data_IF_812087486942
#
_entry.id   IF_812087486942
#
_cell.length_a   1.000
_cell.length_b   1.000
_cell.length_c   1.000
_cell.angle_alpha   90.00
_cell.angle_beta   90.00
_cell.angle_gamma   90.00
#
_symmetry.space_group_name_H-M   'P 1'
#
loop_
_entity.id
_entity.type
_entity.pdbx_description
1 polymer ?
#
# COMPACT_ATOMS: atom_id res chain seq x y z
N UNK A 1 -1.22 -22.19 -8.25
CA UNK A 1 -0.23 -21.58 -7.88
C UNK A 1 -0.75 -20.03 -7.90
N UNK A 2 -0.36 -19.19 -6.90
CA UNK A 2 -0.28 -17.80 -7.25
C UNK A 2 0.88 -17.11 -8.31
N UNK A 3 0.14 -16.73 -9.64
CA UNK A 3 1.23 -16.09 -11.08
C UNK A 3 0.77 -14.77 -10.77
N UNK A 4 1.74 -14.08 -11.85
CA UNK A 4 1.66 -12.86 -11.88
C UNK A 4 0.15 -12.12 -12.59
N UNK A 5 -0.32 -13.58 -13.24
CA UNK A 5 -1.70 -13.48 -13.82
C UNK A 5 -3.02 -13.12 -13.11
N UNK A 6 -2.99 -14.08 -12.18
CA UNK A 6 -4.02 -14.48 -10.92
C UNK A 6 -3.54 -13.01 -10.13
N UNK A 7 -2.37 -12.52 -9.69
CA UNK A 7 -2.53 -11.49 -9.16
C UNK A 7 -2.77 -9.99 -9.67
N UNK A 8 -2.34 -9.86 -11.14
CA UNK A 8 -2.86 -8.88 -12.01
C UNK A 8 -4.44 -8.93 -12.03
N UNK A 9 -5.02 -10.17 -11.92
CA UNK A 9 -6.92 -9.82 -12.31
C UNK A 9 -7.28 -9.70 -10.69
N UNK A 10 -6.77 -10.18 -10.07
CA UNK A 10 -7.50 -10.04 -8.31
C UNK A 10 -6.37 -8.66 -7.85
N UNK A 11 -5.60 -7.45 -8.05
CA UNK A 11 -5.56 -6.87 -8.21
C UNK A 11 -6.55 -5.94 -9.21
N UNK A 12 -6.73 -5.77 -10.33
CA UNK A 12 -8.13 -5.29 -10.69
C UNK A 12 -9.73 -5.69 -10.29
N UNK A 13 -9.68 -6.76 -10.12
CA UNK A 13 -11.13 -6.95 -8.95
C UNK A 13 -11.30 -6.05 -7.79
N UNK A 14 -9.87 -6.14 -7.44
CA UNK A 14 -9.83 -5.39 -5.81
C UNK A 14 -10.07 -3.79 -5.93
N UNK A 15 -9.34 -3.40 -7.04
CA UNK A 15 -9.52 -1.96 -7.56
C UNK A 15 -10.84 -1.80 -7.63
N UNK A 16 -11.88 -2.18 -8.10
CA UNK A 16 -12.86 -2.27 -8.54
C UNK A 16 -13.73 -2.11 -7.26
N UNK A 17 -13.71 -3.00 -6.40
CA UNK A 17 -14.25 -3.34 -4.80
C UNK A 17 -13.84 -2.17 -4.07
N UNK A 18 -12.78 -1.43 -4.51
CA UNK A 18 -12.25 -0.43 -3.69
C UNK A 18 -12.97 0.71 -4.36
N UNK A 19 -13.60 1.07 -5.49
CA UNK A 19 -13.57 2.09 -6.52
C UNK A 19 -12.91 3.01 -7.29
N UNK A 20 -11.78 2.39 -7.17
CA UNK A 20 -10.25 3.30 -7.69
C UNK A 20 -9.72 2.49 -8.25
N UNK A 21 -8.75 2.35 -9.60
CA UNK A 21 -8.11 1.41 -10.28
C UNK A 21 -6.81 1.03 -8.88
N UNK A 22 -5.95 -0.17 -9.20
CA UNK A 22 -5.07 -0.18 -8.67
C UNK A 22 -3.76 -1.03 -9.72
N UNK A 23 -2.76 -0.80 -9.30
CA UNK A 23 -1.97 -1.40 -10.53
C UNK A 23 -1.02 -2.38 -9.49
N UNK A 24 -0.93 -3.41 -10.13
CA UNK A 24 0.01 -4.47 -9.75
C UNK A 24 1.40 -4.13 -9.94
N UNK A 25 2.28 -4.01 -8.52
CA UNK A 25 3.76 -3.92 -8.39
C UNK A 25 4.38 -5.10 -8.80
N UNK A 26 4.58 -5.60 -10.35
CA UNK A 26 4.98 -6.67 -10.73
C UNK A 26 6.22 -7.42 -10.38
N UNK A 27 7.38 -7.00 -9.52
CA UNK A 27 8.21 -7.23 -8.79
C UNK A 27 8.11 -8.03 -7.19
N UNK A 28 6.89 -7.12 -6.83
CA UNK A 28 6.44 -7.94 -5.68
C UNK A 28 5.75 -8.88 -5.54
N UNK A 29 5.14 -10.12 -6.57
CA UNK A 29 4.47 -11.38 -6.94
C UNK A 29 5.87 -12.08 -6.37
N UNK A 30 5.12 -12.91 -4.80
CA UNK A 30 6.23 -13.94 -4.49
C UNK A 30 5.15 -15.28 -4.68
N UNK A 31 5.55 -16.49 -4.60
CA UNK A 31 4.90 -17.47 -4.28
C UNK A 31 5.66 -18.74 -3.90
N UNK A 32 5.17 -19.38 -2.83
CA UNK A 32 6.09 -20.92 -2.46
C UNK A 32 4.71 -21.89 -2.12
N UNK A 33 4.33 -23.24 -2.58
CA UNK A 33 3.76 -23.57 -2.53
C UNK A 33 2.19 -23.23 -3.09
N UNK A 34 1.43 -23.06 -1.46
CA UNK A 34 0.11 -22.96 -1.58
C UNK A 34 0.25 -21.42 -0.59
N UNK A 35 1.22 -21.03 -0.87
CA UNK A 35 1.56 -19.61 -0.26
C UNK A 35 1.77 -18.46 -1.37
N UNK A 36 1.43 -17.37 -1.14
CA UNK A 36 2.28 -15.97 -2.73
C UNK A 36 1.81 -14.89 -1.70
N UNK A 37 2.18 -13.81 -2.22
CA UNK A 37 1.85 -12.07 -1.77
C UNK A 37 2.08 -11.72 -2.90
N UNK A 38 1.19 -10.13 -2.83
CA UNK A 38 1.61 -9.11 -4.15
C UNK A 38 1.47 -8.07 -3.13
N UNK A 39 1.86 -6.92 -3.85
CA UNK A 39 1.67 -5.80 -3.57
C UNK A 39 1.14 -4.74 -4.74
N UNK A 40 0.38 -4.20 -4.71
CA UNK A 40 -0.12 -2.91 -5.37
C UNK A 40 -0.80 -1.68 -4.97
N UNK A 41 -0.43 -0.64 -5.82
CA UNK A 41 -0.75 0.60 -5.26
C UNK A 41 -1.86 1.07 -6.44
N UNK A 42 -2.43 2.31 -5.90
CA UNK A 42 -3.15 3.51 -6.95
C UNK A 42 -2.18 4.40 -7.60
N UNK A 43 -2.65 5.26 -8.45
CA UNK A 43 -2.25 6.26 -8.75
C UNK A 43 -2.49 7.21 -7.78
N UNK A 44 -2.06 8.61 -7.83
CA UNK A 44 -2.75 9.56 -7.18
C UNK A 44 -3.81 10.02 -7.30
N UNK A 45 -5.41 9.59 -6.29
CA UNK A 45 -6.37 10.10 -7.06
C UNK A 45 -6.68 11.65 -6.23
N UNK A 46 -6.63 12.70 -7.05
CA UNK A 46 -6.78 13.79 -6.76
C UNK A 46 -8.40 14.54 -7.49
N UNK A 47 -9.53 15.09 -6.84
CA UNK A 47 -10.40 15.36 -7.49
C UNK A 47 -10.16 16.96 -8.19
N UNK A 48 -10.37 17.42 -9.28
CA UNK A 48 -10.03 18.48 -9.86
C UNK A 48 -10.33 19.48 -9.11
N UNK A 49 -9.25 20.37 -8.79
CA UNK A 49 -9.04 21.78 -8.27
C UNK A 49 -8.42 21.22 -6.92
N UNK A 50 -8.78 20.23 -6.25
CA UNK A 50 -8.28 19.99 -4.85
C UNK A 50 -6.64 19.54 -4.57
N UNK A 51 -6.50 20.16 -3.31
CA UNK A 51 -5.61 19.93 -2.43
C UNK A 51 -5.20 18.60 -2.21
N UNK A 52 -6.51 17.78 -2.13
CA UNK A 52 -6.36 16.49 -1.45
C UNK A 52 -5.76 15.70 -2.51
N UNK A 53 -4.55 15.21 -2.07
CA UNK A 53 -4.41 13.64 -3.24
C UNK A 53 -4.16 12.95 -1.82
N UNK A 54 -4.91 11.10 -2.62
CA UNK A 54 -5.77 10.42 -2.22
C UNK A 54 -4.81 8.99 -2.64
N UNK A 55 -3.75 8.41 -2.08
CA UNK A 55 -3.37 6.92 -2.67
C UNK A 55 -4.23 5.53 -1.92
N UNK A 56 -4.16 4.87 -2.60
CA UNK A 56 -4.66 3.64 -1.87
C UNK A 56 -2.95 2.42 -2.32
N UNK A 57 -2.70 1.78 -1.05
CA UNK A 57 -1.42 0.78 -0.91
C UNK A 57 -2.30 -0.79 -0.45
N UNK A 58 -2.65 -1.91 -0.90
CA UNK A 58 -2.94 -3.10 -0.97
C UNK A 58 -1.81 -3.93 -0.91
N UNK A 59 -1.63 -4.88 0.03
CA UNK A 59 -1.40 -6.24 0.08
C UNK A 59 -1.95 -7.31 0.19
N UNK A 60 -1.85 -8.41 -1.07
CA UNK A 60 -2.75 -9.64 -1.47
C UNK A 60 -1.85 -10.67 -0.54
N UNK A 61 -2.44 -11.25 -0.26
CA UNK A 61 -1.65 -12.58 0.88
C UNK A 61 -2.67 -14.13 0.67
N UNK A 62 -2.21 -15.15 -0.05
CA UNK A 62 -2.65 -16.53 -0.18
C UNK A 62 -2.06 -16.88 0.93
N UNK A 63 -3.00 -17.80 1.82
CA UNK A 63 -2.69 -18.26 2.74
C UNK A 63 -3.09 -20.20 2.28
N UNK A 64 -2.86 -21.04 2.96
CA UNK A 64 -3.42 -22.22 3.04
C UNK A 64 -4.17 -22.62 4.09
N UNK A 65 -5.83 -22.70 4.13
CA UNK A 65 -6.73 -22.89 5.30
C UNK A 65 -6.28 -24.49 6.37
N UNK A 66 -7.06 -24.67 7.13
CA UNK A 66 -7.00 -26.09 7.91
C UNK A 66 -7.61 -27.18 6.69
N UNK A 67 -8.32 -27.16 5.97
CA UNK A 67 -9.05 -27.70 4.69
C UNK A 67 -8.18 -27.79 3.49
N UNK A 68 -7.12 -27.52 3.55
CA UNK A 68 -5.84 -27.50 2.30
C UNK A 68 -6.40 -26.42 1.16
N UNK A 69 -7.21 -25.77 1.47
CA UNK A 69 -7.94 -24.66 0.41
C UNK A 69 -7.00 -23.61 0.79
N UNK A 70 -7.22 -22.18 -0.37
CA UNK A 70 -5.99 -21.27 -0.39
C UNK A 70 -7.42 -20.30 0.07
N UNK A 71 -6.90 -19.31 0.77
CA UNK A 71 -7.72 -18.15 1.20
C UNK A 71 -7.04 -17.06 0.45
N UNK A 72 -7.78 -16.04 0.14
CA UNK A 72 -6.91 -15.11 -0.68
C UNK A 72 -7.57 -13.76 0.54
N UNK A 73 -6.62 -12.76 0.56
CA UNK A 73 -6.72 -11.67 1.83
C UNK A 73 -5.81 -10.02 0.98
N UNK A 74 -6.89 -9.01 1.35
CA UNK A 74 -6.15 -7.88 0.87
C UNK A 74 -6.25 -7.02 1.94
N UNK A 75 -4.98 -6.39 2.66
CA UNK A 75 -4.95 -5.42 3.59
C UNK A 75 -4.61 -4.28 2.68
N UNK A 76 -5.67 -3.13 3.16
CA UNK A 76 -5.93 -1.64 2.09
C UNK A 76 -5.18 -0.59 3.01
N UNK A 77 -4.85 0.04 2.66
CA UNK A 77 -3.89 1.09 3.35
C UNK A 77 -4.16 2.30 2.68
N UNK A 78 -4.79 3.11 3.30
CA UNK A 78 -5.46 4.39 2.54
C UNK A 78 -4.18 5.77 3.35
N UNK A 79 -3.52 6.14 2.23
CA UNK A 79 -2.72 7.75 2.14
C UNK A 79 -3.53 8.85 1.85
N UNK A 80 -3.47 9.91 2.73
CA UNK A 80 -4.27 10.55 2.25
C UNK A 80 -2.93 12.41 2.56
N UNK A 81 -2.39 13.08 1.31
CA UNK A 81 -1.72 13.23 1.41
C UNK A 81 0.09 12.78 1.55
N UNK A 82 -0.11 11.53 1.51
CA UNK A 82 1.36 10.67 1.86
C UNK A 82 1.22 10.14 3.36
N UNK A 83 0.00 11.18 4.75
CA UNK A 83 0.34 10.63 5.52
C UNK A 83 -1.22 9.28 5.67
N UNK A 84 -0.47 7.78 6.34
CA UNK A 84 -1.70 6.91 6.45
C UNK A 84 -2.73 7.40 7.23
N UNK A 85 -3.98 7.08 6.65
CA UNK A 85 -5.16 7.01 7.98
C UNK A 85 -6.02 6.33 7.66
N UNK A 86 -6.56 6.17 8.98
CA UNK A 86 -7.85 4.89 9.71
C UNK A 86 -8.15 5.53 10.57
N UNK A 87 -9.31 4.59 10.78
CA UNK A 87 -9.98 4.62 12.29
C UNK A 87 -9.18 4.53 13.56
N UNK A 88 -9.41 5.35 14.69
CA UNK A 88 -8.69 5.01 15.93
C UNK A 88 -8.05 3.95 16.35
N UNK A 89 -6.81 3.57 16.48
CA UNK A 89 -6.83 1.75 17.11
C UNK A 89 -6.62 0.94 15.63
N UNK A 90 -6.74 1.64 14.40
CA UNK A 90 -6.90 0.33 13.17
C UNK A 90 -5.95 1.36 12.21
N UNK A 91 -5.20 0.71 11.08
CA UNK A 91 -4.45 0.66 10.73
C UNK A 91 -4.37 0.29 9.35
N UNK A 92 -4.96 -0.86 8.54
CA UNK A 92 -5.48 -0.88 7.68
C UNK A 92 -7.50 -1.58 7.22
N UNK A 93 -7.48 -1.78 6.33
CA UNK A 93 -8.76 -2.29 6.00
C UNK A 93 -8.55 -3.58 5.72
N UNK A 94 -9.17 -5.00 5.98
CA UNK A 94 -9.29 -6.01 5.12
C UNK A 94 -10.25 -6.62 4.48
N UNK A 95 -10.00 -7.14 3.68
CA UNK A 95 -10.64 -7.51 2.43
C UNK A 95 -10.33 -9.21 2.53
N UNK A 96 -11.58 -10.08 2.14
CA UNK A 96 -11.30 -11.56 1.76
C UNK A 96 -12.13 -11.62 0.49
N UNK A 97 -11.17 -12.65 -0.41
CA UNK A 97 -11.61 -12.96 -1.26
C UNK A 97 -13.03 -14.45 -1.34
N UNK A 98 -13.64 -14.13 -1.46
CA UNK A 98 -15.20 -14.76 -1.41
C UNK A 98 -15.65 -15.66 -2.82
N UNK A 99 -15.39 -16.70 -2.98
CA UNK A 99 -16.95 -17.24 -3.68
C UNK A 99 -18.00 -17.85 -3.00
N UNK A 100 -19.30 -16.94 -3.60
CA UNK A 100 -20.52 -17.31 -3.19
C UNK A 100 -21.47 -18.22 -4.38
N UNK A 101 -21.72 -19.25 -3.96
CA UNK A 101 -22.80 -20.20 -4.85
C UNK A 101 -23.55 -19.04 -5.88
N UNK A 102 -23.06 -19.79 -7.51
CA UNK A 102 -24.20 -18.99 -8.33
C UNK A 102 -24.10 -17.21 -8.31
N UNK A 103 -23.43 -16.53 -7.38
CA UNK A 103 -22.84 -15.84 -7.94
C UNK A 103 -21.50 -14.91 -8.23
N UNK A 104 -20.85 -16.10 -8.04
CA UNK A 104 -19.62 -15.69 -8.87
C UNK A 104 -18.56 -15.06 -7.60
N UNK A 105 -17.21 -14.76 -7.70
CA UNK A 105 -15.67 -14.31 -6.67
C UNK A 105 -16.33 -13.31 -6.37
N UNK A 106 -16.20 -12.42 -5.36
CA UNK A 106 -15.94 -10.99 -4.99
C UNK A 106 -15.03 -10.85 -3.83
N UNK A 107 -14.53 -9.36 -3.50
CA UNK A 107 -13.75 -9.21 -2.41
C UNK A 107 -15.39 -8.74 -1.61
N UNK A 108 -14.94 -9.04 -0.29
CA UNK A 108 -15.81 -8.87 0.74
C UNK A 108 -15.32 -7.74 1.69
N UNK A 109 -15.59 -6.90 2.32
CA UNK A 109 -14.68 -6.29 3.69
C UNK A 109 -15.01 -7.02 4.44
N UNK A 110 -14.10 -7.63 5.94
CA UNK A 110 -13.87 -7.99 6.84
C UNK A 110 -14.19 -6.44 7.86
N UNK A 111 -13.11 -5.79 7.89
CA UNK A 111 -13.58 -4.90 8.98
C UNK A 111 -11.68 -4.35 8.85
N UNK A 112 -11.90 -2.98 9.75
CA UNK A 112 -10.80 -2.22 9.66
C UNK A 112 -9.91 -2.78 11.22
N UNK A 113 -8.68 -3.24 10.80
CA UNK A 113 -7.27 -4.05 11.96
C UNK A 113 -6.34 -3.11 12.41
N UNK A 114 -5.85 -3.39 13.65
CA UNK A 114 -4.79 -2.93 13.73
C UNK A 114 -3.58 -3.68 13.29
N UNK A 115 -1.95 -3.10 12.88
CA UNK A 115 -0.78 -3.60 12.68
C UNK A 115 -0.27 -3.74 14.29
N UNK A 116 -0.64 -4.59 14.94
CA UNK A 116 0.04 -5.23 16.44
C UNK A 116 1.49 -5.49 16.34
N UNK A 117 1.80 -5.94 15.45
CA UNK A 117 3.45 -6.17 14.74
C UNK A 117 4.29 -5.16 14.71
N UNK A 118 3.46 -4.24 13.68
CA UNK A 118 4.17 -3.31 13.29
C UNK A 118 5.06 -3.50 11.85
N UNK A 119 4.50 -4.31 11.13
CA UNK A 119 4.94 -5.24 10.08
C UNK A 119 5.25 -4.91 8.95
N UNK A 120 4.07 -3.68 8.84
CA UNK A 120 3.44 -2.61 7.70
C UNK A 120 3.66 -1.05 7.71
N UNK A 121 4.29 -0.96 9.12
CA UNK A 121 4.82 0.90 9.13
C UNK A 121 5.89 1.11 9.07
N UNK A 122 6.06 0.32 7.97
CA UNK A 122 7.47 1.07 7.32
C UNK A 122 7.24 1.70 6.20
N UNK A 123 6.20 1.53 5.37
CA UNK A 123 6.19 1.75 4.27
C UNK A 123 5.14 3.30 3.89
N UNK A 124 5.56 3.73 5.12
CA UNK A 124 5.61 5.47 4.90
C UNK A 124 6.89 5.52 4.21
N UNK A 125 6.81 6.08 3.27
CA UNK A 125 7.67 6.88 2.69
C UNK A 125 9.27 7.17 2.83
N UNK A 126 10.36 7.14 3.13
CA UNK A 126 11.14 8.11 3.51
C UNK A 126 11.44 9.06 2.76
N UNK A 127 10.42 10.16 3.16
CA UNK A 127 10.93 11.57 2.61
C UNK A 127 11.90 11.92 3.05
N UNK A 128 13.02 12.02 2.99
CA UNK A 128 14.74 12.00 2.59
C UNK A 128 14.69 13.70 2.46
N UNK A 129 14.34 13.97 2.99
CA UNK A 129 14.19 15.83 2.99
C UNK A 129 15.10 16.72 3.77
N UNK A 130 16.51 16.14 3.41
CA UNK A 130 17.30 16.85 4.16
C UNK A 130 17.89 18.34 3.57
N UNK A 131 17.35 19.55 4.47
CA UNK A 131 17.16 20.24 4.00
C UNK A 131 18.32 21.17 3.64
N UNK A 132 18.62 22.00 2.89
CA UNK A 132 19.61 22.90 2.67
C UNK A 132 20.17 23.73 3.83
N UNK A 133 21.64 23.44 4.21
CA UNK A 133 22.36 24.34 5.52
C UNK A 133 23.04 25.27 4.40
N UNK A 134 22.29 26.84 4.25
CA UNK A 134 22.88 27.97 3.68
C UNK A 134 24.35 28.23 4.78
N UNK A 135 25.46 28.08 5.36
CA UNK A 135 25.97 28.80 5.34
C UNK A 135 27.00 29.71 4.41
N UNK A 136 26.57 31.24 4.06
CA UNK A 136 26.79 32.05 5.24
C UNK A 136 27.68 32.94 4.70
N UNK A 137 27.83 34.18 3.99
CA UNK A 137 28.83 35.12 4.08
C UNK A 137 29.96 35.45 4.46
N UNK A 138 30.87 35.39 4.61
CA UNK A 138 31.87 35.96 6.20
C UNK A 138 32.73 37.28 5.22
N UNK A 139 32.37 38.01 4.77
CA UNK A 139 33.46 39.27 4.86
C UNK A 139 34.71 39.31 5.79
N UNK A 140 35.83 39.23 5.33
CA UNK A 140 36.82 39.75 5.83
C UNK A 140 38.24 40.26 5.57
N UNK A 141 38.33 41.42 5.20
CA UNK A 141 39.57 42.53 5.02
C UNK A 141 40.50 42.08 6.52
N UNK A 142 41.50 41.86 6.64
CA UNK A 142 42.53 42.97 6.35
C UNK A 142 43.85 42.62 6.58
N UNK A 143 45.09 43.91 6.10
CA UNK A 143 46.18 43.78 6.35
C UNK A 143 47.40 43.58 6.84
N UNK A 144 48.86 43.38 6.51
CA UNK A 144 49.83 43.46 7.07
C UNK A 144 50.33 42.01 7.81
N UNK A 145 51.64 41.84 7.28
CA UNK A 145 53.04 42.65 6.72
C UNK A 145 54.09 41.73 7.54
N UNK A 146 55.21 41.55 7.04
CA UNK A 146 56.52 41.75 7.39
C UNK A 146 57.45 41.23 6.14
#
# INVERSE_FOLDING_TARGET
MFTNEIARQRVADLGAACGHPLTLIEESVWSEGPFGSASAASGELSPAGSLLGMNLRAHLTVTANEGGATDLWALIFVHVNGARVAPPGADYLMLKWETADGEGSRWVARGWEADVYGEWSEDEGEGEGEGEESEGEGEGEESEGD
#
